data_IF_734186091466
#
_entry.id   IF_734186091466
#
_cell.length_a   1.000
_cell.length_b   1.000
_cell.length_c   1.000
_cell.angle_alpha   90.00
_cell.angle_beta   90.00
_cell.angle_gamma   90.00
#
_symmetry.space_group_name_H-M   'P 1'
#
loop_
_entity.id
_entity.type
_entity.pdbx_description
1 polymer ?
#
# COMPACT_ATOMS: atom_id res chain seq x y z
N UNK A 1 -1.22 16.92 17.18
CA UNK A 1 -1.99 16.46 18.00
C UNK A 1 -1.38 15.14 18.81
N UNK A 2 -1.14 16.02 20.32
CA UNK A 2 -0.18 14.91 21.07
C UNK A 2 -1.04 13.92 21.54
N UNK A 3 -0.73 12.54 21.51
CA UNK A 3 -1.01 11.77 21.81
C UNK A 3 -0.32 11.12 22.79
N UNK A 4 -0.99 9.95 23.98
CA UNK A 4 -0.29 9.07 25.02
C UNK A 4 0.43 7.90 24.21
N UNK A 5 1.63 7.26 24.45
CA UNK A 5 2.07 6.29 23.78
C UNK A 5 1.37 5.09 23.40
N UNK A 6 -0.01 4.52 24.59
CA UNK A 6 -0.67 3.58 24.58
C UNK A 6 -1.78 3.55 23.52
N UNK A 7 -1.69 5.13 22.96
CA UNK A 7 -2.55 5.81 21.94
C UNK A 7 -2.29 5.26 20.65
N UNK A 8 -1.19 5.11 20.68
CA UNK A 8 0.00 4.64 19.00
C UNK A 8 -1.09 3.40 18.44
N UNK A 9 -1.77 3.52 17.05
CA UNK A 9 -2.09 2.47 16.95
C UNK A 9 -1.58 1.86 15.36
N UNK A 10 -1.97 0.90 15.04
CA UNK A 10 -1.08 0.11 13.38
C UNK A 10 -1.70 1.71 12.62
N UNK A 11 -0.89 1.98 11.57
CA UNK A 11 -1.22 3.23 10.32
C UNK A 11 -0.78 4.72 11.14
N UNK A 12 -1.21 4.69 12.37
CA UNK A 12 -0.37 5.92 13.11
C UNK A 12 1.12 6.51 12.46
N UNK A 13 0.92 8.20 12.35
CA UNK A 13 2.32 8.76 11.45
C UNK A 13 2.15 9.51 13.05
N UNK A 14 3.52 9.46 13.24
CA UNK A 14 4.40 10.10 14.41
C UNK A 14 5.03 10.70 13.90
N UNK A 15 5.76 11.98 14.71
CA UNK A 15 7.35 12.20 15.03
C UNK A 15 7.91 11.90 15.70
N UNK A 16 8.79 11.34 15.73
CA UNK A 16 10.10 10.78 16.50
C UNK A 16 11.39 11.03 16.25
N UNK A 17 11.87 11.43 16.77
CA UNK A 17 13.75 12.08 16.68
C UNK A 17 13.62 12.86 15.41
N UNK A 18 13.28 13.80 15.67
CA UNK A 18 13.43 14.99 14.24
C UNK A 18 12.49 14.24 12.43
N UNK A 19 12.13 13.05 12.61
CA UNK A 19 11.28 12.57 11.67
C UNK A 19 10.33 12.19 11.80
N UNK A 20 9.27 12.18 10.30
CA UNK A 20 7.98 11.01 10.45
C UNK A 20 7.84 9.56 10.29
N UNK A 21 7.55 9.16 11.08
CA UNK A 21 7.49 7.58 11.00
C UNK A 21 5.73 7.00 10.99
N UNK A 22 5.86 5.90 10.47
CA UNK A 22 4.50 5.32 10.17
C UNK A 22 4.62 4.14 11.30
N UNK A 23 3.61 3.69 12.42
CA UNK A 23 3.36 2.66 13.19
C UNK A 23 2.85 1.45 12.25
N UNK A 24 3.66 0.29 11.96
CA UNK A 24 3.61 -0.67 11.37
C UNK A 24 2.56 -1.75 12.43
N UNK A 25 3.08 -2.20 13.36
CA UNK A 25 2.74 -2.98 14.37
C UNK A 25 2.95 -2.02 15.78
N UNK A 26 1.88 -2.93 16.54
CA UNK A 26 2.02 -2.57 17.72
C UNK A 26 1.39 -4.00 19.18
N UNK A 27 2.10 -3.64 20.11
CA UNK A 27 2.01 -4.64 20.71
C UNK A 27 2.11 -3.79 22.46
N UNK A 28 0.65 -4.12 23.36
CA UNK A 28 0.98 -3.48 24.46
C UNK A 28 1.42 -4.34 25.46
N UNK A 29 2.56 -4.62 26.56
CA UNK A 29 3.42 -5.28 27.58
C UNK A 29 2.87 -4.35 28.76
N UNK A 30 2.27 -5.06 29.49
CA UNK A 30 2.60 -4.77 30.95
C UNK A 30 2.94 -5.95 32.15
N UNK A 31 4.52 -5.48 32.01
CA UNK A 31 5.24 -6.05 32.67
C UNK A 31 4.78 -6.16 34.35
N UNK A 32 5.53 -7.39 35.23
CA UNK A 32 5.74 -7.85 36.77
C UNK A 32 5.87 -7.01 37.53
N UNK A 33 7.01 -6.04 37.16
CA UNK A 33 7.64 -5.05 38.07
C UNK A 33 8.13 -4.07 36.35
N UNK A 34 7.94 -2.58 37.13
CA UNK A 34 7.83 -1.62 36.24
C UNK A 34 6.49 -0.66 35.61
N UNK A 35 6.87 0.14 34.56
CA UNK A 35 5.52 0.74 33.69
C UNK A 35 5.32 -0.29 32.64
N UNK A 36 3.94 0.22 32.12
CA UNK A 36 3.36 -0.51 31.21
C UNK A 36 3.81 0.57 29.74
N UNK A 37 4.30 -0.52 28.30
CA UNK A 37 4.82 0.06 27.52
C UNK A 37 4.27 -0.41 26.49
N UNK A 38 4.39 -0.02 25.17
CA UNK A 38 3.78 0.00 24.30
C UNK A 38 4.67 -0.32 23.02
N UNK A 39 5.00 -1.55 22.46
CA UNK A 39 6.34 -2.14 21.57
C UNK A 39 5.73 -1.66 20.42
N UNK A 40 6.64 -0.53 19.61
CA UNK A 40 6.18 -0.29 18.13
C UNK A 40 6.75 -0.48 17.44
N UNK A 41 6.68 -1.19 15.88
CA UNK A 41 7.36 -1.40 14.90
C UNK A 41 7.27 -0.09 14.05
N UNK A 42 8.07 0.93 13.37
CA UNK A 42 8.16 2.22 12.78
C UNK A 42 8.52 1.55 11.86
N UNK A 43 8.03 3.02 10.60
CA UNK A 43 8.58 2.60 9.14
C UNK A 43 8.88 4.58 8.71
N UNK A 44 10.07 4.57 8.58
CA UNK A 44 10.46 5.85 7.98
C UNK A 44 9.64 6.25 7.02
N UNK A 45 9.27 7.05 6.82
CA UNK A 45 8.14 8.28 5.69
C UNK A 45 8.85 8.21 4.95
N UNK A 46 10.10 8.46 4.87
CA UNK A 46 10.87 9.19 3.44
C UNK A 46 11.68 8.30 3.23
N UNK A 47 12.78 7.57 4.19
CA UNK A 47 13.36 6.75 3.54
C UNK A 47 13.09 5.02 3.71
N UNK A 48 12.27 4.60 4.51
CA UNK A 48 11.68 3.59 4.18
C UNK A 48 12.59 2.65 5.90
N UNK A 49 13.23 3.12 6.31
CA UNK A 49 14.07 2.62 7.28
C UNK A 49 12.77 1.55 8.36
N UNK A 50 13.16 0.79 9.34
CA UNK A 50 12.92 0.66 10.18
C UNK A 50 13.30 0.40 11.48
N UNK A 51 12.63 0.39 12.08
CA UNK A 51 12.89 1.04 13.81
C UNK A 51 11.75 0.22 15.17
N UNK A 52 12.80 -0.42 15.92
CA UNK A 52 11.56 -1.15 17.29
C UNK A 52 11.60 0.28 17.79
N UNK A 53 10.59 0.94 18.65
CA UNK A 53 10.68 1.61 19.92
C UNK A 53 9.76 1.11 20.92
N UNK A 54 9.82 1.40 22.10
CA UNK A 54 9.03 1.15 23.30
C UNK A 54 9.24 2.59 23.92
N UNK A 55 7.58 3.02 23.95
CA UNK A 55 6.97 4.00 23.92
C UNK A 55 6.33 3.85 25.47
N UNK A 56 6.41 4.39 26.34
CA UNK A 56 6.02 4.81 27.97
C UNK A 56 4.68 4.87 27.64
N UNK A 57 3.41 4.04 28.38
CA UNK A 57 1.58 4.10 28.08
C UNK A 57 1.29 5.96 28.26
N UNK A 58 2.00 6.52 29.01
CA UNK A 58 1.72 7.49 29.38
C UNK A 58 2.63 8.58 28.98
N UNK A 59 3.58 8.19 28.05
CA UNK A 59 4.79 9.22 27.27
C UNK A 59 3.82 9.85 26.05
N UNK A 60 4.22 11.29 26.28
CA UNK A 60 3.52 12.19 25.08
C UNK A 60 4.47 11.88 23.83
N UNK A 61 3.32 11.39 22.76
CA UNK A 61 4.11 11.44 21.30
C UNK A 61 3.15 12.37 19.91
N UNK A 62 4.14 12.93 19.71
CA UNK A 62 3.22 13.79 18.22
C UNK A 62 2.45 13.19 17.31
N UNK A 63 1.47 13.24 17.15
CA UNK A 63 0.42 12.52 15.95
C UNK A 63 0.61 12.93 14.93
N UNK A 64 1.11 12.91 13.64
CA UNK A 64 0.71 14.09 12.78
C UNK A 64 -0.61 13.81 11.50
N UNK A 65 -1.23 14.62 11.42
CA UNK A 65 -2.13 14.55 10.21
C UNK A 65 -1.46 14.36 8.53
N UNK A 66 -1.91 13.77 7.91
CA UNK A 66 -1.60 13.42 6.51
C UNK A 66 -2.36 14.63 5.63
N UNK A 67 -2.19 15.23 4.81
CA UNK A 67 -2.86 15.75 3.83
C UNK A 67 -3.55 14.81 2.69
N UNK A 68 -4.53 14.28 2.34
CA UNK A 68 -5.10 13.46 1.07
C UNK A 68 -5.84 14.60 0.16
N UNK A 69 -5.46 13.87 -0.76
CA UNK A 69 -5.93 15.09 -2.16
C UNK A 69 -6.27 13.79 -3.60
N UNK A 70 -7.47 13.58 -3.81
CA UNK A 70 -7.97 13.29 -4.90
C UNK A 70 -7.15 13.60 -6.37
N UNK A 71 -6.09 12.72 -6.85
CA UNK A 71 -5.42 13.08 -8.03
C UNK A 71 -5.87 12.20 -9.55
N UNK A 72 -6.15 12.08 -10.61
CA UNK A 72 -5.92 11.56 -11.70
C UNK A 72 -4.44 11.42 -12.04
N UNK A 73 -4.67 10.43 -12.61
CA UNK A 73 -2.79 9.06 -13.55
C UNK A 73 -3.43 9.82 -14.71
N UNK A 74 -2.38 10.49 -15.62
CA UNK A 74 -1.91 10.82 -16.57
C UNK A 74 -1.81 9.71 -17.23
N UNK A 75 0.22 9.91 -17.21
CA UNK A 75 0.66 9.03 -18.11
C UNK A 75 2.12 8.54 -16.80
N UNK A 76 2.69 7.83 -18.11
CA UNK A 76 3.93 8.10 -17.44
C UNK A 76 5.27 7.91 -18.72
N UNK A 77 6.44 8.64 -18.00
CA UNK A 77 7.51 9.37 -18.83
C UNK A 77 8.76 8.76 -18.48
N UNK A 78 9.57 7.69 -19.07
CA UNK A 78 10.84 7.07 -18.26
C UNK A 78 10.71 7.09 -16.98
N UNK A 79 11.04 7.49 -16.06
CA UNK A 79 10.91 6.85 -14.67
C UNK A 79 10.09 7.65 -13.67
N UNK A 80 9.35 8.79 -14.59
CA UNK A 80 8.00 9.74 -13.72
C UNK A 80 6.95 9.32 -14.03
N UNK A 81 5.72 9.57 -13.05
CA UNK A 81 4.68 9.41 -13.07
C UNK A 81 3.67 10.58 -13.03
N UNK A 82 2.90 11.38 -13.88
CA UNK A 82 2.62 12.78 -14.18
C UNK A 82 1.19 12.35 -13.49
N UNK A 83 0.66 12.46 -12.35
CA UNK A 83 -0.72 13.48 -12.27
C UNK A 83 -1.26 14.45 -12.15
N UNK A 84 -2.62 14.74 -12.21
CA UNK A 84 -3.55 16.08 -12.07
C UNK A 84 -4.56 15.73 -10.72
N UNK A 85 -4.40 17.43 -10.05
CA UNK A 85 -5.26 17.67 -9.03
C UNK A 85 -6.48 17.38 -9.68
N UNK A 86 -7.43 16.69 -9.21
CA UNK A 86 -9.10 16.84 -9.38
C UNK A 86 -9.76 18.47 -9.05
N UNK A 87 -9.25 18.94 -8.25
CA UNK A 87 -9.72 20.32 -7.75
C UNK A 87 -9.25 21.61 -8.80
N UNK A 88 -7.80 21.59 -8.82
CA UNK A 88 -7.42 22.96 -8.98
C UNK A 88 -6.53 22.18 -10.54
N UNK A 89 -7.09 21.17 -11.09
CA UNK A 89 -6.00 20.88 -12.07
C UNK A 89 -4.76 20.87 -12.63
N UNK A 90 -3.90 21.01 -11.51
CA UNK A 90 -2.25 21.27 -11.47
C UNK A 90 -1.56 19.70 -11.58
N UNK A 91 -0.14 19.53 -12.46
CA UNK A 91 0.31 18.23 -12.32
C UNK A 91 1.09 18.13 -11.28
N UNK A 92 1.46 17.04 -11.05
CA UNK A 92 3.05 16.97 -10.36
C UNK A 92 3.63 15.54 -10.74
N UNK A 93 4.56 15.24 -11.09
CA UNK A 93 5.62 14.37 -11.08
C UNK A 93 5.63 13.85 -9.93
N UNK A 94 5.70 12.62 -10.14
CA UNK A 94 5.81 11.61 -8.85
C UNK A 94 6.96 10.60 -9.26
N UNK A 95 8.26 9.92 -8.35
CA UNK A 95 9.29 8.74 -9.19
C UNK A 95 8.52 7.68 -9.11
N UNK A 96 8.65 6.61 -9.96
CA UNK A 96 7.98 5.39 -10.21
C UNK A 96 8.16 4.53 -8.99
N UNK A 97 9.32 4.64 -9.16
CA UNK A 97 10.04 3.87 -7.57
C UNK A 97 9.73 4.21 -6.36
N UNK A 98 8.68 5.52 -6.11
CA UNK A 98 7.95 5.77 -5.00
C UNK A 98 7.06 5.44 -4.57
N UNK A 99 6.18 4.48 -5.81
CA UNK A 99 5.03 3.98 -6.10
C UNK A 99 5.60 2.48 -6.02
N UNK A 100 6.42 1.99 -6.58
CA UNK A 100 7.17 1.02 -6.31
C UNK A 100 6.07 0.01 -7.53
N UNK A 101 6.06 -1.79 -7.11
CA UNK A 101 5.55 -2.41 -8.01
C UNK A 101 4.04 -1.96 -8.61
N UNK A 102 3.63 -1.87 -7.65
CA UNK A 102 2.03 -1.61 -8.09
C UNK A 102 1.76 -0.12 -8.91
N UNK A 103 2.50 0.49 -9.26
CA UNK A 103 3.01 1.55 -10.27
C UNK A 103 2.59 0.67 -11.76
N UNK A 104 2.41 -0.48 -11.67
CA UNK A 104 2.35 -1.18 -12.96
C UNK A 104 0.27 -0.85 -13.68
N UNK A 105 -0.04 -0.91 -11.91
CA UNK A 105 -1.68 -0.86 -12.45
C UNK A 105 -2.27 0.48 -12.94
N UNK A 106 -1.34 1.47 -12.85
CA UNK A 106 -2.03 2.36 -13.11
C UNK A 106 -2.34 2.95 -14.74
N UNK A 107 -3.02 2.82 -14.56
CA UNK A 107 -3.95 3.40 -15.84
C UNK A 107 -4.36 4.75 -16.48
N UNK A 108 -4.00 5.37 -17.80
CA UNK A 108 -4.57 6.86 -17.87
C UNK A 108 -6.15 7.01 -17.17
N UNK A 109 -6.82 8.41 -16.60
CA UNK A 109 -7.54 8.39 -15.85
C UNK A 109 -8.19 7.71 -14.68
N UNK A 110 -6.92 6.91 -14.26
CA UNK A 110 -7.37 6.34 -13.21
C UNK A 110 -7.11 7.20 -11.67
N UNK A 111 -8.04 7.26 -10.79
CA UNK A 111 -8.18 7.91 -9.72
C UNK A 111 -7.55 7.42 -8.76
N UNK A 112 -6.46 8.24 -7.65
CA UNK A 112 -5.73 7.95 -6.82
C UNK A 112 -6.03 8.58 -5.46
N UNK A 113 -5.39 8.77 -4.51
CA UNK A 113 -5.56 9.78 -3.65
C UNK A 113 -3.91 9.52 -3.20
N UNK A 114 -3.46 10.73 -2.96
CA UNK A 114 -2.36 11.56 -2.94
C UNK A 114 -2.47 11.78 -1.13
N UNK A 115 -1.03 11.30 -0.66
CA UNK A 115 -1.04 11.60 1.48
C UNK A 115 0.00 12.17 0.37
N UNK A 116 0.03 13.58 1.13
CA UNK A 116 0.98 14.44 1.48
C UNK A 116 1.07 15.58 3.44
N UNK A 117 2.62 15.71 3.38
CA UNK A 117 2.67 16.57 4.68
C UNK A 117 3.42 17.47 3.92
N UNK A 118 2.87 18.99 4.31
CA UNK A 118 3.41 20.24 3.54
C UNK A 118 3.91 20.45 2.38
N UNK A 119 3.06 19.69 1.43
CA UNK A 119 3.28 20.13 0.66
C UNK A 119 4.03 19.00 -0.53
N UNK A 120 4.51 17.94 0.37
CA UNK A 120 5.38 16.82 -0.07
C UNK A 120 5.07 16.06 0.04
N UNK A 121 4.47 15.46 -0.96
CA UNK A 121 3.80 13.80 -1.17
C UNK A 121 4.02 12.85 -0.94
N UNK A 122 3.81 11.71 0.38
CA UNK A 122 4.43 10.39 1.45
C UNK A 122 3.99 9.41 0.58
N UNK A 123 2.76 9.16 0.15
CA UNK A 123 2.13 7.95 -0.72
C UNK A 123 1.31 8.54 -1.69
N UNK A 124 1.59 7.09 -2.27
CA UNK A 124 0.01 7.02 -3.66
C UNK A 124 -0.64 5.62 -3.41
N UNK A 125 -1.86 5.97 -3.02
CA UNK A 125 -3.19 5.12 -2.66
C UNK A 125 -3.46 5.00 -3.77
N UNK A 126 -3.63 3.52 -4.30
CA UNK A 126 -4.63 3.35 -5.98
C UNK A 126 -5.96 3.13 -5.09
N UNK A 127 -7.00 2.18 -6.29
CA UNK A 127 -7.97 1.91 -5.85
C UNK A 127 -7.48 0.56 -4.82
N UNK A 128 -8.31 -0.21 -4.18
CA UNK A 128 -8.10 -1.31 -3.41
C UNK A 128 -7.86 -2.99 -4.31
N UNK A 129 -8.92 -2.53 -5.66
CA UNK A 129 -9.13 -3.66 -6.49
C UNK A 129 -8.98 -2.95 -7.67
N UNK A 130 -8.76 -3.88 -8.82
CA UNK A 130 -8.87 -3.55 -10.06
C UNK A 130 -8.81 -4.59 -10.87
N UNK A 131 -9.40 -4.19 -12.30
CA UNK A 131 -9.79 -5.62 -13.54
C UNK A 131 -8.53 -5.85 -13.86
N UNK A 132 -7.79 -6.97 -14.04
CA UNK A 132 -6.79 -7.43 -14.91
C UNK A 132 -7.38 -8.52 -16.18
N UNK A 133 -6.20 -8.07 -17.12
CA UNK A 133 -6.88 -9.51 -18.07
C UNK A 133 -5.87 -10.50 -17.71
N UNK A 134 -5.67 -11.72 -17.51
CA UNK A 134 -4.47 -12.51 -17.25
C UNK A 134 -4.12 -13.02 -19.05
N UNK A 135 -2.91 -12.87 -19.45
CA UNK A 135 -2.15 -12.69 -20.74
C UNK A 135 -1.67 -13.88 -20.60
N UNK A 136 -0.86 -14.59 -19.64
CA UNK A 136 -0.18 -15.77 -19.45
C UNK A 136 -0.26 -16.50 -18.17
N UNK A 137 -0.91 -17.78 -18.62
CA UNK A 137 -1.03 -19.03 -17.57
C UNK A 137 -1.46 -20.49 -17.92
N UNK A 138 -0.58 -21.63 -17.43
CA UNK A 138 -0.78 -22.74 -17.65
C UNK A 138 -2.17 -23.13 -17.85
N UNK A 139 -2.18 -24.18 -18.90
CA UNK A 139 -3.78 -24.36 -19.56
C UNK A 139 -4.16 -25.33 -18.21
N UNK A 140 -5.56 -25.38 -17.90
CA UNK A 140 -6.36 -25.80 -17.16
C UNK A 140 -6.04 -27.58 -17.46
N UNK A 141 -6.05 -28.41 -16.60
CA UNK A 141 -6.51 -29.44 -16.46
C UNK A 141 -6.81 -30.59 -16.55
N UNK A 142 -8.16 -30.94 -17.23
CA UNK A 142 -9.28 -31.85 -16.52
C UNK A 142 -8.58 -33.25 -15.86
N UNK A 143 -9.76 -33.17 -14.51
CA UNK A 143 -9.60 -34.00 -13.78
C UNK A 143 -8.60 -33.19 -12.45
N UNK A 144 -8.53 -32.53 -12.24
CA UNK A 144 -7.76 -31.74 -11.17
C UNK A 144 -8.48 -31.14 -10.57
N UNK A 145 -8.57 -31.37 -9.08
CA UNK A 145 -9.53 -31.17 -7.96
C UNK A 145 -9.42 -29.87 -7.75
N UNK A 146 -10.74 -29.05 -7.25
CA UNK A 146 -10.72 -27.78 -6.46
C UNK A 146 -9.88 -27.60 -5.27
N UNK A 147 -9.23 -28.54 -4.42
CA UNK A 147 -8.83 -28.54 -3.99
C UNK A 147 -6.90 -28.12 -4.60
N UNK A 148 -6.55 -28.33 -5.88
CA UNK A 148 -5.12 -28.09 -6.19
C UNK A 148 -4.86 -26.67 -5.86
N UNK A 149 -3.35 -26.68 -5.61
CA UNK A 149 -2.97 -25.77 -5.37
C UNK A 149 -2.95 -24.31 -6.41
N UNK A 150 -2.61 -23.33 -6.27
CA UNK A 150 -2.78 -21.86 -7.07
C UNK A 150 -1.26 -22.28 -8.02
N UNK A 151 -1.75 -21.69 -9.45
CA UNK A 151 -1.05 -21.85 -10.52
C UNK A 151 -0.47 -20.19 -10.41
N UNK A 152 0.98 -20.17 -10.82
CA UNK A 152 1.35 -18.74 -11.08
C UNK A 152 1.03 -18.40 -12.50
N UNK A 153 0.09 -16.76 -12.75
CA UNK A 153 0.06 -16.28 -13.77
C UNK A 153 0.44 -14.63 -14.36
N UNK A 154 0.52 -14.44 -15.11
CA UNK A 154 0.85 -12.78 -15.35
C UNK A 154 -0.31 -12.02 -15.77
N UNK A 155 -0.15 -11.18 -15.60
CA UNK A 155 -1.38 -9.75 -15.99
C UNK A 155 -0.98 -9.28 -16.55
N UNK A 156 -1.77 -8.22 -17.20
CA UNK A 156 -1.89 -7.38 -18.92
C UNK A 156 -0.40 -6.27 -18.58
N UNK A 157 -1.01 -6.15 -16.49
CA UNK A 157 -0.24 -4.84 -16.59
C UNK A 157 1.93 -5.45 -16.13
N UNK A 158 1.31 -6.52 -16.61
CA UNK A 158 3.37 -7.09 -16.23
C UNK A 158 3.66 -7.81 -15.12
N UNK A 159 2.57 -8.09 -14.32
CA UNK A 159 2.77 -8.50 -12.47
C UNK A 159 1.95 -9.79 -12.84
N UNK A 160 3.31 -10.35 -11.73
CA UNK A 160 2.72 -11.91 -11.43
C UNK A 160 1.38 -11.84 -10.37
N UNK A 161 0.55 -12.92 -10.56
CA UNK A 161 -0.26 -12.97 -9.12
C UNK A 161 -0.30 -14.92 -9.08
N UNK A 162 -1.00 -14.93 -8.02
CA UNK A 162 -1.31 -16.75 -7.66
C UNK A 162 -3.21 -16.55 -7.80
N UNK A 163 -3.18 -17.68 -9.02
CA UNK A 163 -4.29 -17.75 -9.36
C UNK A 163 -5.12 -19.33 -9.21
N UNK A 164 -6.25 -19.44 -8.88
CA UNK A 164 -6.82 -20.62 -8.77
C UNK A 164 -6.49 -22.13 -10.26
N UNK A 165 -6.45 -22.68 -9.78
CA UNK A 165 -6.43 -24.11 -11.38
C UNK A 165 -7.21 -23.55 -12.66
N UNK A 166 -8.48 -23.49 -11.84
CA UNK A 166 -9.19 -23.69 -13.25
C UNK A 166 -9.14 -21.84 -14.24
N UNK A 167 -8.75 -20.84 -13.91
CA UNK A 167 -8.73 -19.80 -14.60
C UNK A 167 -7.26 -19.82 -15.73
N UNK A 168 -7.77 -19.34 -16.88
CA UNK A 168 -7.31 -19.35 -18.33
C UNK A 168 -6.92 -18.47 -18.74
N UNK A 169 -5.76 -18.63 -19.35
CA UNK A 169 -5.69 -16.93 -20.22
C UNK A 169 -6.80 -16.75 -20.43
N UNK A 170 -6.86 -15.17 -20.77
CA UNK A 170 -7.47 -14.43 -21.48
C UNK A 170 -8.85 -13.59 -20.16
N UNK A 171 -9.03 -14.50 -18.99
CA UNK A 171 -9.34 -14.46 -18.38
C UNK A 171 -9.58 -13.29 -17.32
N UNK A 172 -11.18 -12.11 -17.49
CA UNK A 172 -10.57 -11.18 -16.87
C UNK A 172 -11.23 -11.27 -15.52
N UNK A 173 -9.93 -10.93 -14.26
CA UNK A 173 -9.94 -11.27 -12.90
C UNK A 173 -9.81 -10.08 -11.94
N UNK A 174 -10.71 -9.82 -10.70
CA UNK A 174 -10.21 -8.91 -9.77
C UNK A 174 -9.06 -8.78 -8.78
N UNK A 175 -8.24 -7.91 -8.84
CA UNK A 175 -7.43 -8.51 -8.50
C UNK A 175 -6.68 -7.29 -7.17
N UNK A 176 -6.56 -7.41 -5.93
CA UNK A 176 -6.13 -6.63 -5.14
C UNK A 176 -4.48 -5.86 -4.58
N UNK A 177 -4.47 -4.39 -4.92
CA UNK A 177 -3.59 -3.70 -5.67
C UNK A 177 -2.74 -3.67 -4.85
N UNK A 178 -2.88 -3.94 -3.42
CA UNK A 178 -2.16 -3.85 -2.16
C UNK A 178 -1.10 -5.26 -2.14
N UNK A 179 -1.15 -6.09 -2.09
CA UNK A 179 -0.31 -7.49 -2.63
C UNK A 179 -0.48 -8.14 -3.66
N UNK A 180 -1.10 -7.71 -5.00
CA UNK A 180 -1.58 -8.44 -6.25
C UNK A 180 -1.80 -9.48 -5.98
N UNK A 181 -2.42 -9.95 -4.93
CA UNK A 181 -3.52 -11.17 -4.78
C UNK A 181 -5.09 -11.63 -5.57
N UNK A 182 -5.23 -12.90 -6.05
CA UNK A 182 -6.37 -12.81 -6.93
C UNK A 182 -7.87 -12.30 -5.62
N UNK A 183 -8.91 -12.27 -6.45
CA UNK A 183 -9.75 -12.08 -5.36
C UNK A 183 -11.03 -12.41 -5.77
N UNK A 184 -11.37 -13.10 -7.39
CA UNK A 184 -12.33 -13.52 -7.80
C UNK A 184 -11.99 -13.20 -9.06
N UNK A 185 -12.74 -13.71 -10.62
CA UNK A 185 -12.84 -13.77 -11.65
C UNK A 185 -13.85 -12.12 -11.36
N UNK A 186 -14.12 -11.66 -12.81
CA UNK A 186 -14.29 -10.24 -13.34
C UNK A 186 -15.69 -10.79 -14.16
N UNK A 187 -16.62 -10.08 -14.13
CA UNK A 187 -17.98 -10.29 -15.05
C UNK A 187 -17.86 -9.81 -15.94
#
# INVERSE_FOLDING_TARGET
>A
MKISGNEISPGAVIEHDGSLWVAVKTQAVKPGKGGAYNQVELKNLFDGRKLNERFRSAEAVEQIELDFKPYTFLYASGDMLTFMDKETFDQIEIAADFVGERAAFLTDGMEVKVESYEGRPISVKLPLQVVQTIVEADPVVKGQSAASSYKPAKLESGLRVMVPPFIETGTRIVVATEDSSYVKRAD
#
